data_IF_711694497959
#
_entry.id   IF_711694497959
#
_cell.length_a   1.000
_cell.length_b   1.000
_cell.length_c   1.000
_cell.angle_alpha   90.00
_cell.angle_beta   90.00
_cell.angle_gamma   90.00
#
_symmetry.space_group_name_H-M   'P 1'
#
loop_
_entity.id
_entity.type
_entity.pdbx_description
1 polymer ?
#
# COMPACT_ATOMS: atom_id res chain seq x y z
N UNK A 1 10.42 0.71 22.54
CA UNK A 1 11.91 0.60 22.35
C UNK A 1 11.46 -0.93 23.30
N UNK A 2 12.19 -1.98 22.97
CA UNK A 2 12.53 -2.87 23.63
C UNK A 2 14.09 -3.45 23.87
N UNK A 3 14.60 -4.23 24.89
CA UNK A 3 16.06 -4.70 24.84
C UNK A 3 16.06 -5.83 25.46
N UNK A 4 16.92 -6.53 24.03
CA UNK A 4 17.18 -7.95 24.46
C UNK A 4 18.47 -7.95 24.86
N UNK A 5 18.79 -9.37 25.55
CA UNK A 5 19.58 -9.58 26.09
C UNK A 5 20.62 -10.34 24.95
N UNK A 6 21.54 -10.53 24.38
CA UNK A 6 22.40 -11.05 23.24
C UNK A 6 22.64 -12.33 23.76
N UNK A 7 22.40 -13.51 23.56
CA UNK A 7 22.43 -14.66 23.77
C UNK A 7 23.35 -15.46 22.73
N UNK A 8 23.87 -16.59 23.55
CA UNK A 8 24.76 -17.52 22.15
C UNK A 8 24.06 -17.83 21.17
N UNK A 9 23.93 -18.06 20.14
CA UNK A 9 23.79 -17.95 19.15
C UNK A 9 22.14 -16.88 17.90
N UNK A 10 22.38 -15.97 19.16
CA UNK A 10 21.65 -15.13 18.22
C UNK A 10 22.25 -14.29 16.98
N UNK A 11 21.00 -14.37 16.53
CA UNK A 11 21.83 -13.11 14.73
C UNK A 11 20.34 -12.05 14.69
N UNK A 12 20.86 -10.92 14.18
CA UNK A 12 20.41 -9.95 13.84
C UNK A 12 19.25 -10.18 13.45
N UNK A 13 19.00 -11.29 12.14
CA UNK A 13 17.55 -11.65 11.51
C UNK A 13 16.69 -12.08 12.15
N UNK A 14 17.20 -12.68 13.19
CA UNK A 14 16.67 -13.80 13.84
C UNK A 14 15.65 -12.78 15.20
N UNK A 15 16.39 -11.78 15.38
CA UNK A 15 16.13 -10.69 16.49
C UNK A 15 15.21 -10.13 15.77
N UNK A 16 15.19 -9.59 14.31
CA UNK A 16 14.11 -8.90 13.20
C UNK A 16 13.09 -9.83 12.99
N UNK A 17 13.11 -11.06 12.82
CA UNK A 17 11.99 -11.57 12.65
C UNK A 17 10.90 -11.84 13.77
N UNK A 18 11.60 -12.13 14.95
CA UNK A 18 10.71 -12.02 16.07
C UNK A 18 10.27 -10.89 16.91
N UNK A 19 11.12 -9.66 16.52
CA UNK A 19 10.46 -8.50 17.31
C UNK A 19 10.14 -7.39 15.97
N UNK A 20 10.12 -7.60 14.90
CA UNK A 20 9.51 -6.62 13.75
C UNK A 20 8.94 -7.50 12.83
N UNK A 21 8.67 -8.86 12.60
CA UNK A 21 7.94 -9.59 11.80
C UNK A 21 8.62 -9.93 10.57
N UNK A 22 9.99 -9.31 10.57
CA UNK A 22 10.82 -9.40 9.06
C UNK A 22 12.18 -9.46 9.24
N UNK A 23 12.57 -10.34 8.84
CA UNK A 23 14.20 -10.90 8.81
C UNK A 23 15.07 -9.99 8.24
N UNK A 24 14.80 -9.15 7.30
CA UNK A 24 14.83 -7.99 6.44
C UNK A 24 15.14 -7.33 7.26
N UNK A 25 14.64 -6.66 8.01
CA UNK A 25 14.50 -5.17 9.05
C UNK A 25 16.18 -5.41 9.79
N UNK A 26 16.73 -6.43 10.20
CA UNK A 26 18.06 -6.12 11.04
C UNK A 26 19.00 -5.49 10.64
N UNK A 27 18.79 -4.36 9.63
CA UNK A 27 19.65 -3.20 9.19
C UNK A 27 19.32 -2.36 10.76
N UNK A 28 17.62 -2.04 10.82
CA UNK A 28 17.23 -0.97 11.83
C UNK A 28 17.83 -0.87 12.90
N UNK A 29 18.18 -2.45 13.21
CA UNK A 29 18.86 -2.75 14.79
C UNK A 29 20.37 -2.50 14.66
N UNK A 30 21.30 -2.93 13.63
CA UNK A 30 22.27 -1.86 13.66
C UNK A 30 22.16 -0.49 13.74
N UNK A 31 21.17 0.34 12.75
CA UNK A 31 21.42 1.92 12.95
C UNK A 31 21.01 2.27 14.30
N UNK A 32 19.37 1.47 14.84
CA UNK A 32 19.60 1.93 16.26
C UNK A 32 20.56 1.96 17.11
N UNK A 33 21.45 1.16 17.40
CA UNK A 33 22.18 0.55 18.06
C UNK A 33 24.37 1.28 17.55
N UNK A 34 23.79 1.81 16.19
CA UNK A 34 25.07 1.97 15.82
C UNK A 34 26.18 1.11 15.88
N UNK A 35 25.77 0.04 15.74
CA UNK A 35 26.54 -1.68 15.90
C UNK A 35 27.52 -1.00 14.34
N UNK A 36 28.56 -1.73 14.68
CA UNK A 36 29.98 -2.01 13.79
C UNK A 36 29.80 -3.52 13.61
N UNK A 37 30.41 -4.21 12.20
CA UNK A 37 30.67 -5.46 11.98
C UNK A 37 31.80 -6.08 12.40
N UNK A 38 31.41 -6.70 13.31
CA UNK A 38 31.14 -8.66 13.33
C UNK A 38 29.33 -8.15 13.53
N UNK A 39 28.66 -6.91 14.35
CA UNK A 39 27.67 -7.05 15.10
C UNK A 39 27.52 -7.41 16.36
N UNK A 40 27.07 -8.66 16.32
CA UNK A 40 26.93 -9.78 17.51
C UNK A 40 28.52 -10.80 17.13
N UNK A 41 29.02 -10.71 18.68
CA UNK A 41 29.76 -11.64 18.78
C UNK A 41 29.27 -12.90 20.16
N UNK A 42 30.17 -14.46 19.53
CA UNK A 42 29.42 -15.16 20.87
C UNK A 42 30.12 -15.46 21.92
N UNK A 43 30.98 -14.60 21.80
CA UNK A 43 32.10 -14.17 23.05
C UNK A 43 31.67 -13.23 24.29
N UNK A 44 32.33 -13.52 25.24
CA UNK A 44 32.22 -12.25 26.94
C UNK A 44 32.76 -11.16 26.24
N UNK A 45 32.74 -9.81 26.57
CA UNK A 45 33.27 -8.08 26.13
C UNK A 45 34.64 -8.84 26.65
N UNK A 46 35.34 -8.84 25.80
CA UNK A 46 36.98 -8.36 25.98
C UNK A 46 37.27 -6.89 25.73
N UNK A 47 38.73 -6.35 26.16
CA UNK A 47 38.49 -4.81 26.08
C UNK A 47 39.59 -4.67 24.88
N UNK A 48 39.59 -5.68 24.22
CA UNK A 48 39.52 -5.70 22.70
C UNK A 48 38.84 -5.48 21.54
N UNK A 49 37.74 -6.18 21.66
CA UNK A 49 36.32 -5.80 21.10
C UNK A 49 35.71 -4.12 20.69
N UNK A 50 35.46 -3.55 19.89
CA UNK A 50 35.31 -2.66 19.20
C UNK A 50 33.64 -2.16 20.37
N UNK A 51 33.94 -1.07 21.06
CA UNK A 51 32.59 -0.21 21.42
C UNK A 51 31.14 -0.47 21.20
N UNK A 52 31.11 -0.67 20.03
CA UNK A 52 30.32 -0.59 19.02
C UNK A 52 29.60 -1.99 18.48
N UNK A 53 30.57 -3.73 18.93
CA UNK A 53 29.85 -4.74 18.62
C UNK A 53 29.31 -4.93 20.20
N UNK A 54 28.48 -6.20 19.91
CA UNK A 54 27.67 -6.66 21.12
C UNK A 54 28.26 -8.07 20.88
N UNK A 55 28.29 -8.13 22.71
CA UNK A 55 28.95 -9.25 23.39
C UNK A 55 27.70 -10.26 23.81
N UNK A 56 27.81 -11.64 23.95
CA UNK A 56 26.82 -12.34 24.96
C UNK A 56 26.47 -11.49 25.96
N UNK A 57 25.45 -11.81 26.43
CA UNK A 57 24.81 -11.02 28.08
C UNK A 57 25.07 -9.28 28.15
N UNK A 58 25.41 -8.76 26.71
CA UNK A 58 24.63 -6.83 26.78
C UNK A 58 23.71 -7.06 25.98
N UNK A 59 22.88 -6.20 26.77
CA UNK A 59 22.03 -5.62 25.85
C UNK A 59 21.73 -4.92 24.37
N UNK A 60 20.52 -4.84 24.02
CA UNK A 60 20.42 -4.67 21.97
C UNK A 60 19.49 -3.72 22.42
N UNK A 61 18.93 -2.62 21.43
CA UNK A 61 17.92 -2.12 21.51
C UNK A 61 17.09 -2.18 20.31
N UNK A 62 16.06 -2.61 20.76
CA UNK A 62 15.00 -2.73 19.29
C UNK A 62 13.99 -1.90 19.12
N UNK A 63 13.95 -1.23 18.09
CA UNK A 63 12.83 -0.23 17.63
C UNK A 63 11.58 -0.59 17.27
N UNK A 64 10.65 -0.79 17.90
CA UNK A 64 9.47 -1.47 17.90
C UNK A 64 8.68 -1.04 16.55
N UNK A 65 9.15 0.43 16.29
CA UNK A 65 8.40 1.60 15.81
C UNK A 65 9.58 1.54 14.53
N UNK A 66 9.13 1.47 13.28
CA UNK A 66 10.30 1.77 12.01
C UNK A 66 10.66 2.94 12.02
N UNK A 67 12.16 3.18 12.07
CA UNK A 67 12.77 4.43 12.70
C UNK A 67 12.78 5.26 10.99
N UNK A 68 11.88 5.00 9.70
CA UNK A 68 11.18 5.64 8.90
C UNK A 68 9.83 6.20 9.58
N UNK A 69 9.80 7.48 9.38
CA UNK A 69 8.82 8.38 9.82
C UNK A 69 7.91 8.00 8.84
N UNK A 70 6.72 7.79 8.11
CA UNK A 70 6.25 7.66 7.12
C UNK A 70 6.12 8.92 6.54
N UNK A 71 6.57 9.07 6.11
CA UNK A 71 6.53 10.28 5.20
C UNK A 71 5.31 11.23 4.04
N UNK A 72 4.19 11.53 4.60
CA UNK A 72 3.27 11.49 3.41
C UNK A 72 3.18 12.82 2.39
N UNK A 73 3.62 11.74 1.67
CA UNK A 73 4.39 12.55 0.17
C UNK A 73 3.87 12.17 -1.09
N UNK A 74 2.55 13.28 -1.61
CA UNK A 74 1.84 13.00 -2.20
C UNK A 74 2.94 12.43 -3.91
N UNK A 75 4.06 12.78 -3.68
CA UNK A 75 5.36 12.41 -4.97
C UNK A 75 5.36 11.02 -5.25
N UNK A 76 5.22 10.17 -3.92
CA UNK A 76 5.02 8.87 -4.28
C UNK A 76 3.83 7.74 -4.83
N UNK A 77 2.61 9.46 -4.89
CA UNK A 77 1.37 8.86 -5.87
C UNK A 77 1.74 9.10 -7.33
N UNK A 78 2.64 9.81 -7.63
CA UNK A 78 3.08 10.09 -9.15
C UNK A 78 2.17 11.55 -10.06
N UNK A 79 2.59 11.24 -11.19
CA UNK A 79 2.04 12.20 -12.00
C UNK A 79 1.37 11.50 -13.36
N UNK A 80 0.35 11.83 -13.78
CA UNK A 80 0.17 11.57 -15.05
C UNK A 80 -1.02 12.38 -16.25
N UNK A 81 -1.12 12.56 -17.25
CA UNK A 81 -2.21 13.31 -17.56
C UNK A 81 -3.41 13.07 -17.31
N UNK A 82 -4.21 14.51 -17.46
CA UNK A 82 -5.50 14.35 -16.74
C UNK A 82 -6.92 14.03 -17.56
N UNK A 83 -7.23 13.15 -17.20
CA UNK A 83 -8.15 12.17 -18.13
C UNK A 83 -9.81 12.77 -17.74
N UNK A 84 -10.37 12.90 -18.85
CA UNK A 84 -11.86 13.15 -18.44
C UNK A 84 -12.71 11.97 -18.06
N UNK A 85 -14.28 11.70 -18.02
CA UNK A 85 -14.72 10.61 -17.53
C UNK A 85 -14.78 9.73 -18.47
N UNK A 86 -14.51 10.11 -19.50
CA UNK A 86 -14.75 9.06 -20.77
C UNK A 86 -13.38 8.78 -21.59
N UNK A 87 -12.01 9.62 -20.53
CA UNK A 87 -10.97 8.83 -21.21
C UNK A 87 -10.24 10.35 -22.04
N UNK A 88 -11.13 10.76 -22.07
CA UNK A 88 -10.87 12.05 -23.36
C UNK A 88 -9.57 13.32 -22.06
N UNK A 89 -8.89 13.31 -22.82
CA UNK A 89 -7.39 14.54 -22.51
C UNK A 89 -7.79 15.56 -21.95
N UNK A 90 -7.68 16.24 -20.87
CA UNK A 90 -7.89 17.28 -19.93
C UNK A 90 -6.89 18.28 -20.81
N UNK A 91 -7.32 19.57 -21.00
CA UNK A 91 -6.59 20.57 -21.02
C UNK A 91 -6.32 21.70 -19.80
N UNK A 92 -5.22 22.71 -19.99
CA UNK A 92 -5.07 23.89 -18.56
C UNK A 92 -5.79 24.77 -19.71
N UNK A 93 -5.60 25.86 -18.62
CA UNK A 93 -5.88 27.38 -18.83
C UNK A 93 -5.52 27.89 -19.96
N UNK A 94 -4.32 26.88 -20.47
CA UNK A 94 -3.47 27.62 -21.59
C UNK A 94 -3.79 27.23 -22.96
N UNK A 95 -4.73 25.96 -23.02
CA UNK A 95 -4.83 24.99 -23.84
C UNK A 95 -4.01 24.28 -24.18
N UNK A 96 -2.87 23.68 -23.04
CA UNK A 96 -1.90 22.17 -23.71
C UNK A 96 -2.55 21.62 -22.72
N UNK A 97 -1.65 20.03 -22.63
CA UNK A 97 -2.77 18.90 -21.96
C UNK A 97 -2.56 19.48 -19.98
N UNK A 98 -3.43 19.23 -19.38
CA UNK A 98 -3.37 19.22 -18.20
C UNK A 98 -3.05 18.00 -17.51
N UNK A 99 -2.59 18.24 -16.21
CA UNK A 99 -2.16 17.08 -15.56
C UNK A 99 -2.53 17.21 -14.29
N UNK A 100 -2.53 15.34 -13.85
CA UNK A 100 -3.09 15.21 -12.50
C UNK A 100 -1.86 14.89 -11.33
N UNK A 101 -2.24 15.43 -10.19
CA UNK A 101 -0.82 14.53 -9.15
C UNK A 101 -1.08 13.89 -7.55
N UNK A 102 -0.34 13.53 -7.47
CA UNK A 102 -1.04 13.24 -5.83
C UNK A 102 -2.07 11.79 -5.92
N UNK A 103 -3.24 12.62 -5.30
CA UNK A 103 -4.52 11.89 -4.75
C UNK A 103 -4.95 11.62 -5.45
N UNK A 104 -5.20 13.07 -6.11
CA UNK A 104 -5.95 13.00 -7.87
C UNK A 104 -5.70 11.86 -8.81
N UNK A 105 -4.15 12.02 -9.06
CA UNK A 105 -3.59 10.70 -10.02
C UNK A 105 -3.84 9.08 -9.61
N UNK A 106 -4.10 9.07 -8.03
CA UNK A 106 -4.25 7.85 -7.81
C UNK A 106 -6.03 7.42 -7.77
N UNK A 107 -6.72 8.68 -7.64
CA UNK A 107 -8.16 8.25 -8.06
C UNK A 107 -8.47 8.17 -9.44
N UNK A 108 -7.83 8.65 -10.17
CA UNK A 108 -8.18 8.84 -11.97
C UNK A 108 -7.44 7.15 -12.16
N UNK A 109 -6.53 6.49 -11.53
CA UNK A 109 -6.04 5.48 -12.05
C UNK A 109 -6.73 4.18 -11.42
N UNK A 110 -7.22 4.39 -10.01
CA UNK A 110 -8.07 3.74 -9.76
C UNK A 110 -9.72 3.76 -10.24
N UNK A 111 -10.31 5.00 -11.01
CA UNK A 111 -11.54 4.79 -12.00
C UNK A 111 -11.12 3.94 -12.94
N UNK A 112 -10.10 4.70 -13.83
CA UNK A 112 -9.54 3.69 -14.77
C UNK A 112 -9.85 2.23 -15.01
N UNK A 113 -9.24 1.62 -14.04
CA UNK A 113 -8.89 0.21 -13.59
C UNK A 113 -10.53 -0.24 -13.38
N UNK A 114 -11.16 0.35 -12.34
CA UNK A 114 -12.40 -0.10 -12.54
C UNK A 114 -13.12 -0.02 -13.90
N UNK A 115 -12.59 1.25 -14.22
CA UNK A 115 -14.00 1.26 -15.85
C UNK A 115 -13.33 0.35 -17.04
N UNK A 116 -12.35 -0.39 -16.97
CA UNK A 116 -11.65 -1.15 -17.99
C UNK A 116 -12.06 -2.65 -17.53
N UNK A 117 -12.78 -3.21 -18.29
CA UNK A 117 -13.00 -4.49 -18.52
C UNK A 117 -11.53 -5.34 -18.42
N UNK A 118 -12.00 -6.45 -16.89
CA UNK A 118 -10.64 -7.43 -17.32
C UNK A 118 -10.33 -8.29 -18.42
N UNK A 119 -9.08 -8.31 -19.13
CA UNK A 119 -8.88 -9.31 -20.45
C UNK A 119 -9.02 -8.33 -20.97
N UNK A 120 -9.55 -7.17 -21.27
CA UNK A 120 -9.45 -5.88 -22.89
C UNK A 120 -8.33 -5.68 -23.04
N UNK A 121 -7.55 -5.38 -22.26
CA UNK A 121 -5.75 -5.08 -22.94
C UNK A 121 -5.36 -6.49 -22.66
N UNK A 122 -4.47 -6.40 -23.85
CA UNK A 122 -4.22 -7.69 -24.40
C UNK A 122 -2.55 -7.78 -23.79
N UNK A 123 -1.88 -6.77 -23.42
CA UNK A 123 -0.85 -6.59 -22.78
C UNK A 123 -0.81 -7.22 -21.46
N UNK A 124 -2.33 -6.51 -21.12
CA UNK A 124 -2.08 -6.74 -19.33
C UNK A 124 -3.52 -7.50 -18.81
N UNK A 125 -3.36 -8.64 -19.59
CA UNK A 125 -4.68 -9.12 -18.98
C UNK A 125 -5.77 -9.42 -18.04
N UNK A 126 -4.87 -8.73 -16.67
CA UNK A 126 -4.70 -8.92 -15.20
C UNK A 126 -5.48 -7.32 -14.68
N UNK A 127 -5.42 -6.34 -16.36
CA UNK A 127 -5.84 -5.05 -15.77
C UNK A 127 -7.20 -4.94 -15.84
N UNK A 128 -8.17 -4.38 -15.22
CA UNK A 128 -9.79 -3.87 -14.87
C UNK A 128 -10.19 -4.92 -13.90
N UNK A 129 -11.90 -4.73 -14.23
CA UNK A 129 -12.71 -5.58 -13.10
C UNK A 129 -13.93 -6.50 -14.09
N UNK A 130 -14.40 -6.92 -13.25
CA UNK A 130 -15.42 -7.71 -13.64
C UNK A 130 -16.95 -7.04 -13.20
N UNK A 131 -16.85 -5.67 -12.95
CA UNK A 131 -17.65 -5.62 -12.42
C UNK A 131 -18.96 -5.44 -13.15
N UNK A 132 -19.05 -5.26 -14.55
CA UNK A 132 -19.90 -5.29 -15.98
C UNK A 132 -20.78 -6.64 -15.59
N UNK A 133 -20.13 -7.69 -15.40
CA UNK A 133 -20.75 -9.05 -15.41
C UNK A 133 -21.74 -9.14 -13.79
N UNK A 134 -21.43 -8.17 -12.85
CA UNK A 134 -22.61 -7.80 -11.77
C UNK A 134 -23.24 -7.13 -11.47
N UNK A 135 -22.92 -5.88 -12.83
CA UNK A 135 -24.20 -4.92 -13.28
C UNK A 135 -25.76 -5.56 -13.55
N UNK A 136 -26.64 -4.60 -13.27
CA UNK A 136 -27.82 -5.34 -13.23
C UNK A 136 -28.02 -6.44 -13.62
N UNK A 137 -27.81 -7.20 -12.07
CA UNK A 137 -28.60 -8.26 -11.74
C UNK A 137 -28.77 -7.93 -10.35
N UNK A 138 -29.94 -8.46 -9.92
CA UNK A 138 -30.60 -8.07 -8.82
C UNK A 138 -29.87 -8.02 -7.91
N UNK A 139 -29.82 -7.01 -7.22
CA UNK A 139 -29.57 -6.32 -5.84
C UNK A 139 -29.72 -7.19 -4.44
N UNK A 140 -29.79 -8.48 -4.56
CA UNK A 140 -29.12 -9.49 -3.60
C UNK A 140 -28.43 -9.01 -2.79
N UNK A 141 -28.07 -10.04 -1.47
CA UNK A 141 -27.38 -9.71 -0.67
C UNK A 141 -25.93 -10.66 -1.44
N UNK A 142 -26.34 -11.68 -2.27
CA UNK A 142 -24.94 -12.45 -2.94
C UNK A 142 -24.63 -11.60 -3.58
N UNK A 143 -25.04 -10.63 -4.50
CA UNK A 143 -24.85 -9.61 -5.58
C UNK A 143 -23.89 -8.61 -4.91
N UNK A 144 -24.34 -8.08 -4.22
CA UNK A 144 -23.93 -6.68 -3.16
C UNK A 144 -22.50 -7.74 -2.54
N UNK A 145 -22.25 -8.79 -2.07
CA UNK A 145 -20.92 -9.46 -1.74
C UNK A 145 -19.98 -9.68 -2.62
N UNK A 146 -20.45 -10.04 -3.69
CA UNK A 146 -19.74 -9.83 -4.99
C UNK A 146 -19.23 -8.87 -5.49
N UNK A 147 -20.02 -7.90 -5.52
CA UNK A 147 -19.57 -6.35 -6.00
C UNK A 147 -18.70 -6.06 -4.55
N UNK A 148 -18.96 -6.00 -3.59
CA UNK A 148 -17.76 -5.55 -2.44
C UNK A 148 -16.28 -6.01 -2.96
N UNK A 149 -16.41 -7.98 -3.20
CA UNK A 149 -15.26 -8.87 -3.47
C UNK A 149 -14.48 -8.45 -4.29
N UNK A 150 -14.96 -7.81 -5.52
CA UNK A 150 -14.48 -7.11 -6.74
C UNK A 150 -13.92 -5.85 -6.53
N UNK A 151 -14.71 -5.26 -5.89
CA UNK A 151 -13.93 -3.92 -6.17
C UNK A 151 -12.74 -3.98 -5.09
N UNK A 152 -12.88 -4.76 -4.16
CA UNK A 152 -11.72 -4.78 -3.00
C UNK A 152 -10.19 -5.24 -3.80
N UNK A 153 -10.74 -6.39 -4.79
CA UNK A 153 -9.94 -7.10 -5.41
C UNK A 153 -9.17 -5.95 -6.57
N UNK A 154 -10.15 -5.40 -7.02
CA UNK A 154 -9.33 -4.61 -8.21
C UNK A 154 -8.75 -3.58 -7.76
N UNK A 155 -9.17 -2.63 -6.75
CA UNK A 155 -8.39 -1.54 -6.17
C UNK A 155 -6.74 -1.92 -5.50
N UNK A 156 -7.27 -3.14 -4.44
CA UNK A 156 -5.90 -3.56 -4.17
C UNK A 156 -5.08 -4.09 -5.22
N UNK A 157 -5.48 -4.06 -6.49
CA UNK A 157 -4.96 -4.44 -7.22
C UNK A 157 -3.82 -3.63 -8.22
N UNK A 158 -3.85 -2.10 -7.47
CA UNK A 158 -3.18 -1.18 -7.50
C UNK A 158 -1.91 -0.77 -6.65
N UNK A 159 -0.46 -1.03 -7.25
CA UNK A 159 0.46 -0.57 -6.63
C UNK A 159 0.90 0.11 -5.47
N UNK A 160 0.17 1.28 -5.66
CA UNK A 160 0.15 3.15 -4.79
C UNK A 160 -1.09 2.23 -3.63
N UNK A 161 -2.09 1.31 -3.95
CA UNK A 161 -2.37 1.12 -2.96
C UNK A 161 -2.18 0.16 -1.74
N UNK A 162 -1.98 0.61 0.02
CA UNK A 162 -1.53 -0.38 0.70
C UNK A 162 -2.48 -1.07 1.65
N UNK A 163 -4.20 -0.48 1.51
CA UNK A 163 -4.88 -0.98 2.03
C UNK A 163 -6.29 -0.75 1.27
N UNK A 164 -7.55 -1.12 1.50
CA UNK A 164 -8.60 -0.83 0.54
C UNK A 164 -9.73 -1.75 1.25
N UNK A 165 -10.83 -0.54 1.72
CA UNK A 165 -12.19 -1.14 2.65
C UNK A 165 -13.64 -0.85 2.48
N UNK A 166 -14.37 -1.61 1.49
CA UNK A 166 -15.79 -1.39 0.60
C UNK A 166 -16.68 -0.80 2.12
N UNK A 167 -17.34 -0.19 2.50
CA UNK A 167 -18.70 -0.12 3.47
C UNK A 167 -19.57 0.14 3.17
N UNK A 168 -20.04 0.48 2.01
CA UNK A 168 -21.64 0.98 1.34
C UNK A 168 -21.29 0.23 0.00
N UNK A 169 -22.47 -0.46 -0.36
CA UNK A 169 -23.08 -0.99 -1.54
C UNK A 169 -24.07 -1.07 -1.65
N UNK A 170 -24.64 -0.40 -2.90
CA UNK A 170 -25.93 -0.55 -3.16
C UNK A 170 -26.05 -0.80 -4.38
N UNK A 171 -27.28 -1.59 -5.09
CA UNK A 171 -27.41 -1.89 -6.66
C UNK A 171 -28.93 -1.48 -6.98
N UNK A 172 -29.23 -0.36 -7.56
CA UNK A 172 -30.85 -0.13 -8.26
C UNK A 172 -30.74 -0.29 -9.52
N UNK A 173 -30.41 0.81 -10.24
CA UNK A 173 -30.13 1.03 -11.53
C UNK A 173 -28.41 1.06 -11.60
N UNK A 174 -27.80 1.68 -10.78
CA UNK A 174 -26.47 2.02 -10.70
C UNK A 174 -26.08 1.31 -9.70
N UNK A 175 -24.70 0.70 -9.24
CA UNK A 175 -24.00 0.50 -8.16
C UNK A 175 -23.22 1.55 -7.93
N UNK A 176 -23.55 2.28 -6.31
CA UNK A 176 -23.00 2.84 -5.65
C UNK A 176 -22.02 2.28 -4.79
N UNK A 177 -21.23 3.04 -4.74
CA UNK A 177 -20.02 2.28 -2.95
C UNK A 177 -19.21 3.29 -2.89
N UNK A 178 -18.85 3.47 -2.01
CA UNK A 178 -17.78 4.66 -0.62
C UNK A 178 -16.42 3.42 -0.80
N UNK A 179 -15.62 4.21 -0.75
CA UNK A 179 -14.39 3.23 -0.74
C UNK A 179 -13.04 3.99 0.07
N UNK A 180 -12.88 3.77 1.37
CA UNK A 180 -11.59 3.79 1.82
C UNK A 180 -10.52 3.42 1.91
N UNK A 181 -9.69 4.20 1.29
CA UNK A 181 -8.34 3.37 0.52
C UNK A 181 -6.95 3.93 1.15
N UNK A 182 -5.75 3.40 1.76
CA UNK A 182 -5.17 3.92 2.38
C UNK A 182 -3.82 3.82 1.49
N UNK A 183 -3.33 4.95 1.13
CA UNK A 183 -1.98 4.91 -0.11
C UNK A 183 -0.82 4.46 0.48
N UNK A 184 0.14 3.71 -0.31
CA UNK A 184 1.35 3.39 0.50
C UNK A 184 2.06 4.35 1.23
N UNK A 185 2.72 4.67 2.10
CA UNK A 185 3.37 5.54 2.90
C UNK A 185 2.39 6.99 3.45
N UNK A 186 1.08 6.72 3.41
CA UNK A 186 0.23 7.41 3.95
C UNK A 186 -0.25 6.45 5.66
N UNK A 187 -0.96 7.34 6.56
CA UNK A 187 -1.12 7.30 7.43
C UNK A 187 -3.01 6.94 7.39
N UNK A 188 -4.03 7.95 6.72
CA UNK A 188 -4.66 8.13 6.73
C UNK A 188 -5.41 7.70 5.79
N UNK A 189 -6.41 7.39 5.89
CA UNK A 189 -7.32 6.71 4.77
C UNK A 189 -8.06 8.19 4.03
N UNK A 190 -8.19 8.37 2.61
CA UNK A 190 -8.89 8.67 2.05
C UNK A 190 -10.50 8.20 1.54
N UNK A 191 -11.56 9.09 1.41
CA UNK A 191 -12.99 8.32 1.18
C UNK A 191 -12.84 8.64 -0.39
N UNK A 192 -13.64 7.55 -0.78
CA UNK A 192 -13.61 7.51 -2.67
C UNK A 192 -15.09 7.15 -2.86
N UNK A 193 -16.17 8.15 -3.05
CA UNK A 193 -17.60 7.62 -3.00
C UNK A 193 -17.62 7.06 -5.30
N UNK A 194 -18.09 6.09 -5.65
CA UNK A 194 -17.95 5.70 -6.62
C UNK A 194 -19.57 5.28 -7.63
N UNK A 195 -19.90 5.74 -8.67
CA UNK A 195 -21.06 5.45 -9.27
C UNK A 195 -20.64 4.73 -10.74
N UNK A 196 -21.20 3.35 -10.25
CA UNK A 196 -20.86 2.73 -11.59
C UNK A 196 -21.95 2.28 -12.36
N UNK A 197 -21.96 2.42 -13.83
CA UNK A 197 -22.99 2.23 -14.46
C UNK A 197 -22.22 1.54 -16.01
N UNK A 198 -22.97 1.17 -17.14
CA UNK A 198 -22.43 0.32 -18.12
C UNK A 198 -21.88 0.85 -18.86
N UNK A 199 -21.65 2.70 -18.77
CA UNK A 199 -20.68 3.27 -19.12
C UNK A 199 -19.95 3.66 -18.81
N UNK A 200 -19.29 3.46 -17.21
CA UNK A 200 -18.09 2.98 -16.81
C UNK A 200 -18.31 3.83 -15.30
N UNK A 201 -17.09 4.18 -14.98
CA UNK A 201 -17.32 4.79 -13.63
C UNK A 201 -17.06 6.32 -13.59
N UNK A 202 -18.33 6.71 -12.46
CA UNK A 202 -17.95 8.15 -12.14
C UNK A 202 -17.70 8.19 -10.65
N UNK A 203 -17.00 9.34 -10.18
CA UNK A 203 -16.39 9.91 -8.96
C UNK A 203 -16.89 11.24 -8.54
#
# INVERSE_FOLDING_TARGET
MIEHIVRQGDTLPQLAQYYLGEASRWTEIVEANQLLYPYLVPEQRTAELHPDVRAVGESIRIATEPPYQRVEDERFLGEDLSLGWQGELGADAYGDLACVSGLENLQQAIRMRLSTPEGALLHHPTYGSRIEQLLGTKGDENTLRKLKIELERCVRSEPRVEEVRVSEVVQVDECEATLHIRPLGFTENFKMDIQLNEQGVKI
#
